data_IF_386637765990
#
_entry.id   IF_386637765990
#
_cell.length_a   1.000
_cell.length_b   1.000
_cell.length_c   1.000
_cell.angle_alpha   90.00
_cell.angle_beta   90.00
_cell.angle_gamma   90.00
#
_symmetry.space_group_name_H-M   'P 1'
#
loop_
_entity.id
_entity.type
_entity.pdbx_description
1 polymer ?
#
# COMPACT_ATOMS: atom_id res chain seq x y z
N UNK A 1 8.30 23.20 19.48
CA UNK A 1 7.98 23.49 17.78
C UNK A 1 8.07 25.07 17.40
N UNK A 2 7.73 25.95 18.80
CA UNK A 2 8.47 27.33 18.52
C UNK A 2 9.87 27.60 18.10
N UNK A 3 10.99 27.16 19.06
CA UNK A 3 11.98 26.73 18.76
C UNK A 3 12.68 25.89 17.77
N UNK A 4 12.39 24.98 16.88
CA UNK A 4 12.47 24.30 15.97
C UNK A 4 12.11 25.48 14.68
N UNK A 5 11.22 25.82 14.62
CA UNK A 5 10.65 26.98 13.73
C UNK A 5 11.64 27.89 13.45
N UNK A 6 12.22 28.41 14.60
CA UNK A 6 12.88 29.58 15.00
C UNK A 6 14.46 29.39 13.78
N UNK A 7 14.66 27.93 14.52
CA UNK A 7 16.08 26.85 13.78
C UNK A 7 16.38 26.82 12.39
N UNK A 8 14.79 26.55 11.84
CA UNK A 8 14.30 26.52 10.06
C UNK A 8 14.68 27.89 9.58
N UNK A 9 14.09 29.38 10.38
CA UNK A 9 13.98 29.94 9.82
C UNK A 9 12.55 30.60 9.12
N UNK A 10 11.72 30.16 9.52
CA UNK A 10 10.69 29.99 8.93
C UNK A 10 9.91 31.20 9.40
N UNK A 11 10.17 32.07 9.66
CA UNK A 11 9.59 33.26 10.74
C UNK A 11 8.51 33.20 10.94
N UNK A 12 7.60 34.32 11.46
CA UNK A 12 6.32 34.15 11.73
C UNK A 12 5.34 33.38 11.37
N UNK A 13 5.41 32.34 10.43
CA UNK A 13 4.41 31.17 10.13
C UNK A 13 4.24 30.09 10.72
N UNK A 14 5.83 29.94 11.47
CA UNK A 14 5.74 28.55 12.44
C UNK A 14 5.76 27.26 11.66
N UNK A 15 5.93 26.75 12.37
CA UNK A 15 5.67 25.04 11.61
C UNK A 15 3.99 24.34 12.23
N UNK A 16 3.34 23.83 11.31
CA UNK A 16 2.11 23.47 11.58
C UNK A 16 2.05 21.81 11.29
N UNK A 17 1.25 21.38 11.74
CA UNK A 17 0.86 19.72 11.40
C UNK A 17 0.43 19.78 10.45
N UNK A 18 0.77 18.59 9.55
CA UNK A 18 0.00 18.96 7.93
C UNK A 18 -1.24 17.97 7.91
N UNK A 19 -2.03 18.73 7.22
CA UNK A 19 -3.81 18.02 7.28
C UNK A 19 -3.55 16.64 6.51
N UNK A 20 -4.33 15.60 6.90
CA UNK A 20 -4.23 13.91 6.12
C UNK A 20 -4.53 14.03 4.64
N UNK A 21 -4.59 14.86 4.36
CA UNK A 21 -4.86 15.40 2.74
C UNK A 21 -3.40 15.44 2.20
N UNK A 22 -2.74 16.25 2.51
CA UNK A 22 -1.21 16.61 2.30
C UNK A 22 -0.47 15.35 2.64
N UNK A 23 -1.14 14.28 3.59
CA UNK A 23 0.19 12.93 3.98
C UNK A 23 -0.49 12.09 2.79
N UNK A 24 -1.88 12.11 2.24
CA UNK A 24 -2.22 11.27 1.08
C UNK A 24 -1.61 11.75 -0.37
N UNK A 25 -1.43 12.71 -0.70
CA UNK A 25 -1.11 13.64 -1.64
C UNK A 25 0.15 13.43 -1.77
N UNK A 26 0.88 13.81 -0.71
CA UNK A 26 2.60 14.11 -0.59
C UNK A 26 3.40 12.72 -0.22
N UNK A 27 2.84 11.92 0.84
CA UNK A 27 3.49 10.74 0.82
C UNK A 27 3.24 9.68 0.83
N UNK A 28 2.02 9.80 0.31
CA UNK A 28 1.05 7.97 0.00
C UNK A 28 0.60 7.62 1.61
N UNK A 29 0.40 8.01 1.91
CA UNK A 29 0.42 6.83 3.59
C UNK A 29 -1.21 7.73 3.93
N UNK A 30 -1.70 6.74 4.84
CA UNK A 30 -2.87 7.10 5.43
C UNK A 30 -2.07 7.93 6.37
N UNK A 31 -2.96 8.48 7.88
CA UNK A 31 -2.96 8.58 8.66
C UNK A 31 -2.06 7.85 9.60
N UNK A 32 -1.60 8.11 10.67
CA UNK A 32 -1.09 6.92 11.46
C UNK A 32 -0.09 6.03 10.92
N UNK A 33 0.39 6.01 9.51
CA UNK A 33 1.25 5.27 8.83
C UNK A 33 2.87 6.23 8.61
N UNK A 34 3.05 7.10 9.10
CA UNK A 34 3.43 7.85 8.96
C UNK A 34 5.21 7.70 9.19
N UNK A 35 5.88 7.03 8.14
CA UNK A 35 7.38 6.61 8.21
C UNK A 35 8.29 7.18 7.53
N UNK A 36 9.61 6.93 7.75
CA UNK A 36 10.62 7.37 6.81
C UNK A 36 10.63 7.19 5.23
N UNK A 37 10.29 5.52 5.31
CA UNK A 37 10.07 4.83 3.93
C UNK A 37 9.51 5.41 3.12
N UNK A 38 8.51 6.39 3.57
CA UNK A 38 7.29 7.39 2.58
C UNK A 38 8.09 7.99 1.52
N UNK A 39 9.10 8.51 1.78
CA UNK A 39 10.29 9.68 0.79
C UNK A 39 10.63 8.87 -0.28
N UNK A 40 10.13 7.63 -0.41
CA UNK A 40 10.46 6.70 -1.76
C UNK A 40 9.35 7.30 -2.75
N UNK A 41 8.57 7.55 -2.51
CA UNK A 41 7.37 8.20 -3.07
C UNK A 41 8.02 9.78 -3.91
N UNK A 42 7.74 9.33 -5.73
CA UNK A 42 8.19 10.93 -6.00
C UNK A 42 7.43 11.99 -5.78
N UNK A 43 6.69 12.10 -4.87
CA UNK A 43 5.32 12.93 -4.68
C UNK A 43 6.11 13.92 -3.44
N UNK A 44 7.20 12.91 -2.64
CA UNK A 44 7.20 13.67 -1.39
C UNK A 44 8.97 14.11 -2.11
N UNK A 45 9.21 14.47 -3.17
CA UNK A 45 10.46 14.83 -3.45
C UNK A 45 11.00 16.48 -2.88
N UNK A 46 9.49 17.13 -2.06
CA UNK A 46 10.02 18.30 -1.79
C UNK A 46 9.76 18.15 -0.14
N UNK A 47 9.86 17.06 0.09
CA UNK A 47 9.97 16.95 1.73
C UNK A 47 11.48 16.57 2.25
N UNK A 48 11.48 17.57 3.11
CA UNK A 48 12.97 17.48 3.81
C UNK A 48 12.52 16.30 5.36
N UNK A 49 13.29 15.35 5.13
CA UNK A 49 13.27 14.66 6.49
C UNK A 49 14.66 14.81 7.95
N UNK A 50 14.04 15.37 8.68
CA UNK A 50 14.65 15.87 10.06
C UNK A 50 14.62 14.47 10.78
N UNK A 51 15.92 13.84 11.17
CA UNK A 51 16.40 12.85 12.24
C UNK A 51 16.81 13.31 13.74
N UNK A 52 16.38 12.84 14.64
CA UNK A 52 16.84 12.93 16.19
C UNK A 52 18.34 12.53 15.75
N UNK A 53 19.54 13.22 16.16
CA UNK A 53 20.46 13.20 17.12
C UNK A 53 20.35 11.75 17.83
N UNK A 54 19.66 11.75 18.56
CA UNK A 54 19.37 10.77 20.04
C UNK A 54 19.36 9.11 18.51
N UNK A 55 18.88 9.30 17.57
CA UNK A 55 18.53 8.08 16.58
C UNK A 55 19.55 7.18 16.14
N UNK A 56 20.81 8.11 16.13
CA UNK A 56 22.33 7.52 15.92
C UNK A 56 22.75 6.68 17.00
N UNK A 57 22.74 6.77 18.11
CA UNK A 57 23.04 6.20 19.19
C UNK A 57 22.34 5.04 19.29
N UNK A 58 21.44 4.85 18.74
CA UNK A 58 20.93 3.60 19.00
C UNK A 58 21.15 2.10 17.75
N UNK A 59 20.91 1.38 18.84
CA UNK A 59 22.08 -0.02 17.94
C UNK A 59 20.71 -0.34 17.19
N UNK A 60 19.62 -0.48 17.12
CA UNK A 60 18.48 -0.84 16.48
C UNK A 60 17.07 0.43 16.27
N UNK A 61 16.48 0.54 15.39
CA UNK A 61 15.36 1.70 15.07
C UNK A 61 14.20 0.81 14.85
N UNK A 62 13.13 1.32 14.81
CA UNK A 62 11.99 0.33 14.65
C UNK A 62 10.85 1.35 13.74
N UNK A 63 10.67 0.98 12.92
CA UNK A 63 9.93 1.71 11.76
C UNK A 63 8.68 0.69 10.74
N UNK A 64 7.58 1.67 10.64
CA UNK A 64 6.24 0.92 9.80
C UNK A 64 7.29 0.75 8.62
N UNK A 65 6.62 -0.53 8.08
CA UNK A 65 6.68 -0.66 6.29
C UNK A 65 5.78 0.18 5.61
N UNK A 66 5.32 1.60 5.53
CA UNK A 66 4.22 2.08 4.81
C UNK A 66 2.66 1.55 5.40
N UNK A 67 2.40 0.48 5.90
CA UNK A 67 1.37 0.32 7.03
C UNK A 67 1.68 0.30 8.65
N UNK A 68 0.84 0.07 9.32
CA UNK A 68 1.11 0.07 10.42
C UNK A 68 0.88 -0.92 11.18
N UNK A 69 0.80 -1.96 10.61
CA UNK A 69 0.16 -3.33 10.92
C UNK A 69 1.77 -4.15 10.94
N UNK A 70 2.32 -3.64 10.96
CA UNK A 70 3.95 -4.35 10.80
C UNK A 70 4.90 -3.78 11.19
N UNK A 71 6.26 -3.86 11.74
CA UNK A 71 7.00 -3.41 12.05
C UNK A 71 8.35 -3.87 11.59
N UNK A 72 9.08 -3.06 11.64
CA UNK A 72 10.71 -3.58 10.73
C UNK A 72 12.04 -2.90 11.86
N UNK A 73 12.92 -3.69 12.08
CA UNK A 73 13.62 -3.20 12.94
C UNK A 73 15.02 -3.29 12.23
N UNK A 74 15.75 -1.82 12.08
CA UNK A 74 17.01 -1.69 11.26
C UNK A 74 17.56 -0.58 12.19
N UNK A 75 19.06 -0.99 11.90
CA UNK A 75 20.22 0.12 12.19
C UNK A 75 19.87 1.26 11.86
N UNK A 76 20.47 2.52 12.51
CA UNK A 76 20.57 3.65 11.94
C UNK A 76 21.53 4.04 10.55
N UNK A 77 22.59 2.66 10.59
CA UNK A 77 23.51 3.04 9.28
C UNK A 77 22.57 2.31 8.21
N UNK A 78 21.48 1.57 8.27
CA UNK A 78 20.53 1.09 7.38
C UNK A 78 20.15 1.77 7.01
N UNK A 79 19.10 2.72 7.81
CA UNK A 79 18.15 3.71 7.18
C UNK A 79 19.14 4.89 6.53
N UNK A 80 20.26 5.19 6.77
CA UNK A 80 21.02 6.20 6.46
C UNK A 80 20.94 5.65 4.44
N UNK A 81 21.33 4.53 4.59
CA UNK A 81 21.60 3.73 3.36
C UNK A 81 20.45 3.62 2.22
N UNK A 82 19.54 3.79 3.07
CA UNK A 82 18.16 3.67 2.40
C UNK A 82 17.74 5.26 1.71
N UNK A 83 17.85 6.09 2.43
CA UNK A 83 17.80 7.31 1.98
C UNK A 83 18.19 7.96 0.99
N UNK A 84 19.85 7.19 1.04
CA UNK A 84 20.89 7.81 0.07
C UNK A 84 20.48 6.90 -1.17
N UNK A 85 20.29 5.82 -1.03
CA UNK A 85 19.42 4.89 -2.42
C UNK A 85 18.71 5.74 -3.24
N UNK A 86 17.40 6.58 -2.52
CA UNK A 86 16.37 6.97 -3.21
C UNK A 86 16.81 8.40 -3.15
N UNK A 87 18.19 9.24 -2.85
CA UNK A 87 18.72 10.38 -3.44
C UNK A 87 18.70 11.65 -2.29
N UNK A 88 17.86 11.04 -1.05
CA UNK A 88 17.89 11.52 -0.01
C UNK A 88 19.01 11.84 0.92
N UNK A 89 19.26 12.96 1.60
CA UNK A 89 20.57 13.38 2.35
C UNK A 89 20.06 13.53 3.81
N UNK A 90 20.58 12.26 4.40
CA UNK A 90 19.81 12.22 6.39
C UNK A 90 20.52 13.66 7.17
N UNK A 91 19.61 14.26 7.46
CA UNK A 91 19.82 15.28 8.07
C UNK A 91 19.37 15.29 9.66
N UNK A 92 20.60 14.42 10.40
CA UNK A 92 20.49 14.75 11.93
C UNK A 92 20.77 15.87 12.80
N UNK A 93 19.45 16.05 13.59
CA UNK A 93 19.44 17.14 14.36
C UNK A 93 19.30 17.26 15.50
N UNK A 94 20.03 17.76 16.64
CA UNK A 94 19.66 17.75 18.03
C UNK A 94 18.65 18.66 18.45
N UNK A 95 17.15 17.49 18.45
CA UNK A 95 16.37 18.15 18.56
C UNK A 95 15.74 18.61 19.93
N UNK A 96 16.16 18.86 21.01
CA UNK A 96 16.23 18.93 22.69
C UNK A 96 17.23 20.38 22.97
N UNK A 97 18.17 20.65 21.84
CA UNK A 97 18.90 21.69 21.92
C UNK A 97 17.89 22.87 22.02
N UNK A 98 18.75 24.04 22.39
CA UNK A 98 17.96 25.29 22.39
C UNK A 98 18.71 26.20 22.20
N UNK A 99 19.26 26.66 21.06
CA UNK A 99 20.30 27.60 20.74
C UNK A 99 19.50 29.16 20.65
N UNK A 100 20.42 29.97 20.80
CA UNK A 100 19.58 31.35 20.72
C UNK A 100 19.81 31.46 19.20
N UNK A 101 18.63 31.83 18.28
CA UNK A 101 18.45 32.46 16.95
C UNK A 101 17.93 33.67 17.02
N UNK A 102 19.23 34.55 16.51
CA UNK A 102 18.98 36.34 16.68
C UNK A 102 19.41 36.71 15.63
N UNK A 103 18.96 38.24 15.74
CA UNK A 103 20.20 39.06 15.00
C UNK A 103 21.94 38.49 14.81
N UNK A 104 22.22 38.16 15.27
CA UNK A 104 23.68 38.11 15.58
C UNK A 104 24.14 36.49 15.25
N UNK A 105 22.74 35.88 15.54
CA UNK A 105 23.43 34.50 15.32
C UNK A 105 22.13 33.67 14.28
N UNK A 106 22.52 33.41 13.18
CA UNK A 106 21.46 33.07 12.00
C UNK A 106 20.70 31.63 12.18
N UNK A 107 19.84 31.18 11.72
CA UNK A 107 19.31 30.01 11.69
C UNK A 107 19.73 28.84 11.59
N UNK A 108 20.24 27.70 12.03
CA UNK A 108 21.29 26.86 12.11
C UNK A 108 20.73 25.42 11.22
N UNK A 109 19.52 25.46 10.61
CA UNK A 109 18.37 24.95 9.98
C UNK A 109 17.92 24.99 8.58
N UNK A 110 18.47 26.37 8.10
CA UNK A 110 17.85 26.95 7.24
C UNK A 110 17.76 26.22 5.81
N UNK A 111 18.55 25.61 5.93
CA UNK A 111 19.42 25.02 4.39
C UNK A 111 18.59 23.71 4.10
N UNK A 112 17.86 23.30 5.37
CA UNK A 112 17.07 21.62 5.28
C UNK A 112 16.17 21.81 4.55
N UNK A 113 15.17 23.56 4.55
CA UNK A 113 14.34 23.80 4.56
C UNK A 113 13.54 23.60 2.87
N UNK A 114 12.75 22.46 2.21
CA UNK A 114 12.68 22.60 0.85
C UNK A 114 11.99 23.94 0.34
N UNK A 115 12.56 24.39 -0.59
CA UNK A 115 12.49 25.99 -1.43
C UNK A 115 11.11 25.71 -2.19
N UNK A 116 10.66 23.79 -2.61
CA UNK A 116 9.35 23.85 -3.46
C UNK A 116 8.53 24.40 -2.83
N UNK A 117 7.58 25.00 -3.21
CA UNK A 117 6.34 25.39 -2.57
C UNK A 117 5.11 24.49 -3.19
N UNK A 118 4.64 23.67 -2.13
CA UNK A 118 3.28 23.29 -1.90
C UNK A 118 2.12 24.48 -1.65
N UNK A 119 1.89 25.26 -3.03
CA UNK A 119 0.85 25.99 -2.57
C UNK A 119 -0.97 25.22 -2.40
N UNK A 120 -1.05 24.78 -1.28
CA UNK A 120 -2.40 24.59 -0.83
C UNK A 120 -2.63 25.96 -0.71
N UNK A 121 -3.95 26.00 -2.11
CA UNK A 121 -4.52 27.16 -1.55
C UNK A 121 -6.04 26.76 -0.19
N UNK A 122 -5.48 27.92 0.50
CA UNK A 122 -6.42 27.71 1.76
C UNK A 122 -7.65 28.50 1.00
N UNK A 123 -8.09 28.46 0.72
CA UNK A 123 -10.00 29.39 0.85
C UNK A 123 -10.72 29.05 2.42
N UNK A 124 -10.59 30.27 2.55
CA UNK A 124 -11.22 30.53 4.37
C UNK A 124 -12.72 30.65 3.76
N UNK A 125 -13.70 29.88 4.23
CA UNK A 125 -15.18 29.94 4.43
C UNK A 125 -15.59 29.74 5.94
N UNK A 126 -15.62 30.49 6.82
CA UNK A 126 -16.57 30.60 7.88
C UNK A 126 -17.79 29.68 8.27
N UNK A 127 -17.72 28.73 9.33
CA UNK A 127 -19.21 28.77 9.97
C UNK A 127 -20.23 29.60 9.94
N UNK A 128 -21.54 28.75 10.01
CA UNK A 128 -22.06 29.09 11.59
C UNK A 128 -23.28 27.88 11.17
N UNK A 129 -22.86 26.98 12.09
CA UNK A 129 -23.81 26.07 13.02
C UNK A 129 -25.17 26.56 13.47
N UNK A 130 -26.31 26.04 14.13
CA UNK A 130 -27.69 24.92 13.93
C UNK A 130 -28.64 25.03 13.75
N UNK A 131 -29.02 24.00 13.48
CA UNK A 131 -30.22 23.40 13.87
C UNK A 131 -31.37 22.43 12.61
N UNK A 132 -31.78 21.16 12.60
CA UNK A 132 -32.00 20.29 13.31
C UNK A 132 -31.94 19.28 12.84
N UNK A 133 -32.05 18.03 14.46
CA UNK A 133 -32.10 16.47 14.26
C UNK A 133 -33.48 16.19 14.06
N UNK A 134 -33.97 14.50 13.69
CA UNK A 134 -33.33 13.55 14.68
C UNK A 134 -33.39 12.23 13.66
N UNK A 135 -32.16 11.37 14.35
CA UNK A 135 -32.24 10.42 15.33
C UNK A 135 -32.82 8.87 14.43
N UNK A 136 -32.23 7.81 14.59
CA UNK A 136 -32.47 6.16 14.59
C UNK A 136 -31.39 5.86 15.25
N UNK A 137 -31.61 4.83 15.84
CA UNK A 137 -30.31 4.09 16.32
C UNK A 137 -30.62 3.14 16.11
N UNK A 138 -29.17 1.76 16.09
CA UNK A 138 -29.24 0.50 16.03
C UNK A 138 -29.47 -0.23 17.14
N UNK A 139 -29.67 -1.53 16.58
CA UNK A 139 -29.12 -2.37 17.34
C UNK A 139 -28.77 -4.06 17.10
N UNK A 140 -27.57 -4.28 17.24
CA UNK A 140 -26.98 -5.76 17.29
C UNK A 140 -27.78 -7.06 17.76
N UNK A 141 -27.95 -8.08 17.20
CA UNK A 141 -27.71 -9.24 18.38
C UNK A 141 -27.97 -10.70 17.69
N UNK A 142 -27.13 -11.94 17.67
CA UNK A 142 -27.45 -13.02 17.58
C UNK A 142 -27.98 -14.23 16.51
N UNK A 143 -27.75 -14.96 15.62
CA UNK A 143 -27.40 -16.19 15.43
C UNK A 143 -28.29 -16.83 14.56
N UNK A 144 -28.21 -18.45 14.18
CA UNK A 144 -28.53 -19.31 13.80
C UNK A 144 -28.54 -19.37 12.06
N UNK A 145 -28.15 -21.07 11.73
CA UNK A 145 -28.51 -21.26 10.21
C UNK A 145 -30.11 -21.91 10.50
N UNK A 146 -30.70 -22.28 9.04
CA UNK A 146 -30.45 -23.86 8.78
C UNK A 146 -30.19 -23.69 6.98
N UNK A 147 -29.88 -25.13 7.00
CA UNK A 147 -29.74 -26.40 5.56
C UNK A 147 -30.82 -26.05 4.71
N UNK A 148 -30.43 -26.01 3.70
CA UNK A 148 -31.64 -26.79 2.57
C UNK A 148 -30.52 -27.32 1.83
N UNK A 149 -30.44 -28.83 1.45
CA UNK A 149 -29.64 -29.16 0.08
C UNK A 149 -30.70 -28.99 -0.93
N UNK A 150 -29.67 -28.44 -2.18
CA UNK A 150 -30.26 -28.77 -3.50
C UNK A 150 -28.71 -28.80 -4.32
N UNK A 151 -28.40 -30.09 -5.00
CA UNK A 151 -28.05 -30.40 -6.13
C UNK A 151 -28.52 -29.64 -7.34
N UNK A 152 -28.24 -29.77 -8.49
CA UNK A 152 -28.59 -30.44 -9.96
C UNK A 152 -27.28 -30.91 -10.33
N UNK A 153 -27.51 -32.19 -10.81
CA UNK A 153 -26.39 -32.89 -12.29
C UNK A 153 -27.35 -32.96 -13.50
N UNK A 154 -26.44 -32.40 -14.54
CA UNK A 154 -26.90 -32.82 -15.56
C UNK A 154 -26.13 -32.18 -16.76
N UNK A 155 -25.46 -32.48 -17.46
CA UNK A 155 -25.09 -33.05 -18.30
C UNK A 155 -24.03 -32.55 -19.68
N UNK A 156 -22.96 -33.23 -20.37
CA UNK A 156 -22.25 -32.82 -21.40
C UNK A 156 -23.16 -32.65 -22.55
N UNK A 157 -22.63 -31.79 -23.47
CA UNK A 157 -22.70 -31.80 -24.54
C UNK A 157 -21.41 -31.12 -25.50
N UNK A 158 -20.69 -32.61 -26.46
CA UNK A 158 -19.47 -32.02 -26.97
C UNK A 158 -19.17 -31.07 -28.13
N UNK A 159 -18.20 -30.36 -28.22
CA UNK A 159 -17.09 -30.36 -29.75
C UNK A 159 -16.38 -30.28 -29.83
N UNK A 160 -15.76 -31.07 -30.70
CA UNK A 160 -14.00 -30.79 -31.20
C UNK A 160 -13.80 -29.75 -32.45
N UNK A 161 -12.89 -29.39 -32.27
CA UNK A 161 -11.51 -29.70 -32.17
C UNK A 161 -10.50 -28.05 -32.40
N UNK A 162 -9.18 -27.86 -31.53
CA UNK A 162 -8.05 -27.83 -32.49
C UNK A 162 -7.17 -27.58 -31.49
N UNK A 163 -6.08 -28.12 -32.21
CA UNK A 163 -4.78 -28.04 -30.88
C UNK A 163 -4.00 -26.94 -30.82
N UNK A 164 -3.55 -26.65 -28.93
CA UNK A 164 -2.74 -26.12 -28.85
C UNK A 164 -2.05 -26.50 -27.46
N UNK A 165 -1.56 -26.80 -27.29
CA UNK A 165 -0.64 -27.14 -26.09
C UNK A 165 -1.59 -27.24 -24.31
N UNK A 166 -2.14 -28.46 -24.11
CA UNK A 166 -2.97 -28.46 -22.88
C UNK A 166 -2.38 -28.25 -21.92
N UNK A 167 -2.69 -26.98 -21.36
CA UNK A 167 -2.80 -26.75 -20.02
C UNK A 167 -3.50 -27.78 -19.52
N UNK A 168 -3.20 -28.96 -18.00
CA UNK A 168 -4.22 -29.55 -17.66
C UNK A 168 -4.84 -28.77 -16.75
N UNK A 169 -6.58 -28.44 -17.61
CA UNK A 169 -7.80 -27.65 -16.21
C UNK A 169 -7.19 -28.43 -15.20
N UNK A 170 -6.95 -28.40 -14.34
CA UNK A 170 -6.79 -28.36 -13.19
C UNK A 170 -8.50 -27.45 -12.36
N UNK A 171 -8.91 -27.86 -11.58
CA UNK A 171 -10.57 -27.16 -11.29
C UNK A 171 -9.91 -25.77 -10.44
N UNK A 172 -10.73 -25.12 -9.80
CA UNK A 172 -10.57 -23.42 -9.17
C UNK A 172 -9.74 -24.38 -7.77
N UNK A 173 -8.78 -25.03 -8.01
CA UNK A 173 -7.66 -25.29 -7.42
C UNK A 173 -6.68 -24.06 -6.88
N UNK A 174 -6.35 -23.19 -6.28
CA UNK A 174 -5.45 -22.01 -6.07
C UNK A 174 -4.24 -22.31 -5.82
N UNK A 175 -4.04 -23.03 -5.32
CA UNK A 175 -2.73 -23.96 -4.90
C UNK A 175 -1.77 -24.40 -5.68
N UNK A 176 -2.70 -25.58 -6.77
CA UNK A 176 -2.41 -25.94 -8.02
C UNK A 176 -2.14 -24.68 -8.72
N UNK A 177 -2.55 -23.36 -9.46
CA UNK A 177 -2.53 -22.56 -9.98
C UNK A 177 -1.42 -21.62 -9.84
N UNK A 178 -1.20 -21.13 -8.19
CA UNK A 178 0.03 -20.74 -8.01
C UNK A 178 1.12 -20.99 -8.03
N UNK A 179 1.31 -22.93 -8.12
CA UNK A 179 2.72 -23.22 -8.55
C UNK A 179 2.70 -23.61 -10.04
N UNK A 180 2.06 -23.90 -10.79
CA UNK A 180 2.05 -23.82 -12.00
C UNK A 180 2.37 -22.60 -12.40
N UNK A 181 2.04 -21.79 -12.42
CA UNK A 181 2.31 -20.33 -12.57
C UNK A 181 3.49 -19.59 -12.25
N UNK A 182 4.55 -20.20 -11.20
CA UNK A 182 5.61 -20.23 -10.17
C UNK A 182 6.83 -21.07 -11.59
N UNK A 183 6.37 -22.48 -11.10
CA UNK A 183 7.18 -23.14 -12.72
C UNK A 183 7.24 -22.35 -13.84
N UNK A 184 5.93 -21.50 -14.54
CA UNK A 184 6.62 -20.91 -15.87
C UNK A 184 7.32 -19.81 -15.79
N UNK A 185 6.97 -18.90 -14.90
CA UNK A 185 7.96 -17.67 -14.55
C UNK A 185 9.21 -18.24 -13.86
N UNK A 186 9.70 -18.94 -13.22
CA UNK A 186 10.64 -19.01 -12.46
C UNK A 186 12.07 -19.20 -13.80
N UNK A 187 12.00 -20.01 -14.87
CA UNK A 187 13.13 -19.96 -15.89
C UNK A 187 13.05 -18.42 -16.64
N UNK A 188 12.03 -18.25 -16.89
CA UNK A 188 11.97 -16.69 -17.65
C UNK A 188 13.06 -15.41 -16.63
N UNK A 189 12.06 -15.78 -15.33
CA UNK A 189 12.96 -15.19 -14.02
C UNK A 189 14.63 -15.20 -13.93
N UNK A 190 15.19 -16.60 -13.94
CA UNK A 190 16.30 -16.60 -14.04
C UNK A 190 16.98 -16.44 -15.33
N UNK A 191 16.48 -16.66 -16.87
CA UNK A 191 16.93 -15.69 -18.05
C UNK A 191 17.44 -14.44 -17.81
N UNK A 192 16.39 -13.52 -17.54
CA UNK A 192 16.23 -12.44 -17.18
C UNK A 192 17.62 -11.34 -15.85
N UNK A 193 17.27 -12.08 -14.76
CA UNK A 193 18.37 -12.08 -13.90
C UNK A 193 19.76 -12.30 -14.47
N UNK A 194 20.37 -13.23 -14.87
CA UNK A 194 21.23 -13.96 -15.40
C UNK A 194 21.90 -12.48 -16.11
N UNK A 195 20.90 -12.25 -17.35
CA UNK A 195 21.39 -10.99 -18.07
C UNK A 195 21.49 -9.88 -17.75
N UNK A 196 21.30 -9.45 -16.25
CA UNK A 196 21.11 -8.52 -15.57
C UNK A 196 22.29 -8.52 -14.76
N UNK A 197 22.94 -9.49 -14.13
CA UNK A 197 23.76 -9.52 -13.41
C UNK A 197 25.19 -10.26 -13.71
N UNK A 198 24.94 -10.49 -15.03
CA UNK A 198 26.33 -10.80 -15.99
C UNK A 198 26.96 -11.98 -15.16
N UNK A 199 26.26 -13.17 -14.41
CA UNK A 199 26.32 -14.55 -13.53
C UNK A 199 25.69 -15.61 -14.62
N UNK A 200 26.39 -16.38 -14.53
CA UNK A 200 26.27 -17.66 -15.26
C UNK A 200 24.67 -18.51 -14.40
N UNK A 201 23.66 -18.71 -15.69
CA UNK A 201 22.71 -19.35 -15.14
C UNK A 201 22.78 -20.75 -14.40
N UNK A 202 23.63 -21.27 -14.26
CA UNK A 202 23.65 -22.27 -13.44
C UNK A 202 24.38 -21.93 -12.59
N UNK A 203 24.98 -20.90 -11.91
CA UNK A 203 25.55 -20.63 -10.86
C UNK A 203 23.95 -20.30 -10.14
N UNK A 204 23.49 -18.88 -10.79
CA UNK A 204 22.05 -18.75 -10.15
C UNK A 204 21.15 -19.96 -10.00
N UNK A 205 20.86 -20.86 -10.46
CA UNK A 205 20.06 -22.24 -10.77
C UNK A 205 20.52 -22.74 -9.02
N UNK A 206 21.87 -22.37 -8.47
CA UNK A 206 22.33 -23.01 -7.11
C UNK A 206 22.27 -22.34 -5.94
N UNK A 207 22.06 -21.34 -6.15
CA UNK A 207 22.04 -20.26 -5.44
C UNK A 207 20.07 -19.28 -5.31
N UNK A 208 19.41 -19.66 -5.76
CA UNK A 208 17.86 -19.78 -5.72
C UNK A 208 17.44 -20.75 -6.95
N UNK A 209 17.18 -21.72 -5.79
CA UNK A 209 16.31 -22.84 -5.83
C UNK A 209 14.95 -22.86 -6.47
N UNK A 210 14.38 -23.50 -7.12
CA UNK A 210 12.62 -23.21 -7.43
C UNK A 210 12.09 -23.59 -6.50
N UNK A 211 12.42 -24.32 -5.58
CA UNK A 211 11.22 -24.72 -4.16
C UNK A 211 11.46 -23.89 -3.01
N UNK A 212 12.68 -22.96 -2.77
CA UNK A 212 12.94 -22.13 -2.36
C UNK A 212 11.70 -20.88 -2.57
N UNK A 213 12.13 -20.35 -4.09
CA UNK A 213 11.49 -19.99 -4.21
C UNK A 213 9.79 -19.58 -4.34
N UNK A 214 9.36 -21.26 -4.97
CA UNK A 214 8.11 -21.55 -4.59
C UNK A 214 7.55 -21.36 -2.92
N UNK A 215 7.95 -21.37 -1.75
CA UNK A 215 8.21 -21.48 -0.58
C UNK A 215 7.67 -20.45 -0.25
N UNK A 216 8.19 -18.96 -0.97
CA UNK A 216 8.56 -17.61 -0.59
C UNK A 216 7.08 -16.62 -1.30
N UNK A 217 7.10 -17.55 -2.47
CA UNK A 217 6.60 -16.88 -3.77
C UNK A 217 4.55 -17.22 -3.95
N UNK A 218 4.31 -18.61 -3.50
CA UNK A 218 3.15 -19.60 -3.39
C UNK A 218 2.25 -18.49 -2.49
N UNK A 219 2.61 -18.18 -1.61
CA UNK A 219 1.68 -17.90 -0.11
C UNK A 219 1.06 -16.56 -0.85
N UNK A 220 1.66 -15.32 -1.15
CA UNK A 220 1.53 -13.99 -1.42
C UNK A 220 0.90 -14.41 -3.17
N UNK A 221 1.03 -15.57 -3.94
CA UNK A 221 0.11 -15.50 -4.97
C UNK A 221 -0.59 -16.25 -4.86
N UNK A 222 -1.06 -17.09 -4.06
CA UNK A 222 -2.33 -17.68 -3.40
C UNK A 222 -3.40 -16.86 -2.96
N UNK A 223 -2.91 -15.95 -2.10
CA UNK A 223 -3.85 -14.75 -1.76
C UNK A 223 -4.01 -14.02 -2.35
N UNK A 224 -3.70 -13.37 -3.35
CA UNK A 224 -3.81 -12.50 -4.94
C UNK A 224 -5.04 -13.30 -5.22
N UNK A 225 -4.79 -14.47 -5.54
CA UNK A 225 -5.69 -15.77 -6.59
C UNK A 225 -6.95 -15.75 -5.76
N UNK A 226 -7.29 -15.60 -4.78
CA UNK A 226 -8.21 -15.91 -4.00
C UNK A 226 -8.93 -14.98 -3.80
N UNK A 227 -7.70 -13.67 -3.34
CA UNK A 227 -8.90 -12.37 -3.64
C UNK A 227 -9.42 -12.13 -5.13
N UNK A 228 -9.10 -12.81 -6.43
CA UNK A 228 -9.54 -12.28 -7.62
C UNK A 228 -11.13 -13.38 -7.48
N UNK A 229 -10.42 -14.82 -7.25
CA UNK A 229 -11.76 -16.19 -7.72
C UNK A 229 -13.12 -15.34 -6.62
N UNK A 230 -12.15 -14.59 -5.48
CA UNK A 230 -13.95 -14.07 -4.23
C UNK A 230 -14.76 -12.98 -4.88
N UNK A 231 -13.54 -11.98 -5.70
CA UNK A 231 -14.27 -11.15 -6.60
C UNK A 231 -15.09 -10.96 -7.83
N UNK A 232 -14.32 -12.36 -8.21
CA UNK A 232 -15.40 -12.78 -9.59
C UNK A 232 -16.53 -13.70 -9.59
N UNK A 233 -16.41 -14.36 -8.09
CA UNK A 233 -18.06 -14.78 -7.17
C UNK A 233 -19.27 -14.02 -7.00
N UNK A 234 -18.92 -12.87 -6.21
CA UNK A 234 -19.45 -11.58 -5.98
C UNK A 234 -19.80 -11.06 -6.98
N UNK A 235 -19.16 -10.60 -8.18
CA UNK A 235 -19.21 -9.87 -9.26
C UNK A 235 -20.31 -10.72 -10.62
N UNK A 236 -19.80 -12.45 -10.37
CA UNK A 236 -21.09 -12.90 -10.79
C UNK A 236 -21.78 -13.33 -10.36
N UNK A 237 -22.42 -12.87 -8.90
CA UNK A 237 -23.61 -13.03 -8.04
C UNK A 237 -24.44 -11.84 -8.16
N UNK A 238 -23.72 -10.92 -8.21
CA UNK A 238 -24.09 -9.10 -8.47
C UNK A 238 -25.20 -9.30 -9.96
N UNK A 239 -24.19 -9.87 -11.20
CA UNK A 239 -25.03 -9.76 -12.60
C UNK A 239 -25.70 -10.81 -12.87
N UNK A 240 -25.77 -11.61 -11.95
CA UNK A 240 -26.86 -12.83 -11.97
C UNK A 240 -28.32 -11.84 -11.63
N UNK A 241 -28.07 -11.28 -10.56
CA UNK A 241 -29.30 -10.76 -9.59
C UNK A 241 -29.78 -9.30 -10.23
N UNK A 242 -28.77 -8.81 -10.68
CA UNK A 242 -29.16 -7.81 -11.52
C UNK A 242 -30.20 -8.33 -13.03
N UNK A 243 -29.73 -9.22 -13.79
CA UNK A 243 -30.30 -9.81 -14.80
C UNK A 243 -31.52 -10.62 -14.27
N UNK A 244 -32.00 -11.51 -13.35
CA UNK A 244 -32.78 -11.45 -12.81
C UNK A 244 -33.94 -10.46 -12.39
N UNK A 245 -33.83 -9.51 -11.65
CA UNK A 245 -34.48 -7.71 -11.06
C UNK A 245 -35.03 -7.69 -13.00
N UNK A 246 -34.01 -7.54 -13.74
CA UNK A 246 -34.51 -6.79 -15.23
C UNK A 246 -35.31 -7.67 -15.95
N UNK A 247 -35.36 -8.97 -15.54
CA UNK A 247 -35.98 -9.88 -16.61
C UNK A 247 -37.57 -10.31 -15.53
N UNK A 248 -37.49 -9.61 -14.26
CA UNK A 248 -38.53 -9.99 -13.54
C UNK A 248 -39.77 -8.86 -13.43
N UNK A 249 -39.56 -7.80 -13.69
CA UNK A 249 -40.03 -6.23 -13.89
C UNK A 249 -40.12 -6.01 -15.06
N UNK A 250 -40.24 -6.52 -16.55
CA UNK A 250 -40.09 -6.24 -18.23
C UNK A 250 -41.56 -6.72 -18.65
N UNK A 251 -42.60 -7.27 -17.50
CA UNK A 251 -43.00 -8.32 -18.37
C UNK A 251 -44.91 -8.31 -17.91
N UNK A 252 -45.15 -7.56 -17.30
CA UNK A 252 -47.03 -7.33 -16.77
C UNK A 252 -47.66 -6.24 -18.18
N UNK A 253 -48.25 -6.45 -19.02
CA UNK A 253 -49.50 -6.19 -19.56
C UNK A 253 -50.43 -5.02 -18.35
N UNK A 254 -50.57 -3.53 -18.72
CA UNK A 254 -51.46 -3.02 -17.92
C UNK A 254 -52.91 -3.06 -18.76
N UNK A 255 -53.69 -4.08 -17.74
CA UNK A 255 -54.63 -4.50 -18.24
C UNK A 255 -55.83 -2.48 -18.12
N UNK A 256 -56.37 -2.68 -19.26
CA UNK A 256 -57.14 -1.55 -19.80
C UNK A 256 -58.79 -2.21 -19.41
#
# INVERSE_FOLDING_TARGET
MKILSQRLGLGKGGVRMAPEENLRQVLQVPLGCVTPFALFNESASAVSLLLDQGLKSKQSCYFHPLTNDVTIALSSSNLDKFLLSIGKQPAYVDLEASPVVGKDNPPDLADLVPSGAFCSSEESVENPTPKDAPQVNVPKEKTCLPEVKAKPKVQNKGAESSESKVLTNNGPNVEIFASDVLEVIFPLFLSEASKKLNIKQEELTQILKLDDFKRRAAPDLESVTNMFKNMAYTAGFHAGFDTMLKSGLGGMPSRK
#
